data_IF_295798686625
#
_entry.id   IF_295798686625
#
_cell.length_a   1.000
_cell.length_b   1.000
_cell.length_c   1.000
_cell.angle_alpha   90.00
_cell.angle_beta   90.00
_cell.angle_gamma   90.00
#
_symmetry.space_group_name_H-M   'P 1'
#
loop_
_entity.id
_entity.type
_entity.pdbx_description
1 polymer ?
#
# COMPACT_ATOMS: atom_id res chain seq x y z
N UNK A 1 16.62 -5.22 -13.19
CA UNK A 1 16.30 -4.45 -14.86
C UNK A 1 15.30 -3.12 -15.11
N UNK A 2 15.32 -3.36 -16.19
CA UNK A 2 15.03 -1.74 -16.19
C UNK A 2 13.25 -1.31 -15.94
N UNK A 3 12.18 -2.74 -15.65
CA UNK A 3 11.29 -2.23 -15.38
C UNK A 3 11.36 -1.51 -13.78
N UNK A 4 12.55 -0.99 -13.11
CA UNK A 4 12.36 -0.43 -12.00
C UNK A 4 13.57 1.16 -12.56
N UNK A 5 12.74 2.27 -12.17
CA UNK A 5 13.38 3.56 -12.72
C UNK A 5 14.85 3.87 -11.75
N UNK A 6 15.59 3.43 -12.42
CA UNK A 6 16.81 3.90 -11.49
C UNK A 6 17.24 5.12 -11.73
N UNK A 7 16.90 6.51 -11.94
CA UNK A 7 16.76 7.78 -12.20
C UNK A 7 15.71 7.96 -10.73
N UNK A 8 14.27 8.18 -11.84
CA UNK A 8 13.11 8.49 -10.98
C UNK A 8 12.77 7.98 -9.46
N UNK A 9 13.20 6.79 -9.60
CA UNK A 9 12.24 5.90 -8.38
C UNK A 9 11.38 5.53 -9.27
N UNK A 10 10.47 4.51 -8.62
CA UNK A 10 9.30 3.63 -8.66
C UNK A 10 9.15 2.52 -9.79
N UNK A 11 8.24 1.60 -9.89
CA UNK A 11 8.50 0.57 -10.82
C UNK A 11 7.27 0.84 -12.12
N UNK A 12 7.82 0.93 -13.33
CA UNK A 12 6.79 0.20 -14.26
C UNK A 12 5.91 -0.96 -14.45
N UNK A 13 5.20 -0.85 -14.79
CA UNK A 13 4.04 -1.57 -14.89
C UNK A 13 4.27 -2.82 -14.70
N UNK A 14 5.05 -3.61 -16.08
CA UNK A 14 5.05 -5.06 -16.49
C UNK A 14 6.28 -5.04 -17.53
N UNK A 15 6.97 -6.00 -17.33
CA UNK A 15 8.02 -6.18 -18.22
C UNK A 15 7.52 -6.63 -19.48
N UNK A 16 8.35 -6.49 -21.00
CA UNK A 16 7.78 -6.74 -22.19
C UNK A 16 8.60 -7.79 -22.84
N UNK A 17 10.21 -7.98 -22.12
CA UNK A 17 11.03 -8.77 -22.53
C UNK A 17 11.58 -10.03 -21.46
N UNK A 18 11.71 -11.07 -21.68
CA UNK A 18 12.60 -12.10 -20.67
C UNK A 18 13.21 -11.98 -19.48
N UNK A 19 14.05 -10.54 -20.37
CA UNK A 19 15.34 -10.02 -19.48
C UNK A 19 14.91 -9.44 -18.27
N UNK A 20 13.78 -8.78 -18.35
CA UNK A 20 13.08 -7.58 -17.42
C UNK A 20 14.27 -6.50 -17.60
N UNK A 21 14.11 -6.14 -18.74
CA UNK A 21 15.30 -4.86 -19.55
C UNK A 21 13.94 -3.59 -19.79
N UNK A 22 13.44 -4.27 -21.29
CA UNK A 22 12.28 -3.22 -21.14
C UNK A 22 10.91 -3.26 -20.60
N UNK A 23 10.45 -2.16 -20.05
CA UNK A 23 9.09 -2.39 -19.30
C UNK A 23 8.52 -1.59 -20.39
N UNK A 24 6.98 -1.99 -20.25
CA UNK A 24 5.78 -1.06 -20.80
C UNK A 24 6.07 0.16 -19.82
N UNK A 25 5.97 1.49 -20.18
CA UNK A 25 6.56 2.15 -19.47
C UNK A 25 5.92 2.73 -18.44
N UNK A 26 4.72 2.43 -18.51
CA UNK A 26 3.31 3.33 -17.68
C UNK A 26 3.86 3.01 -15.99
N UNK A 27 3.61 4.16 -14.99
CA UNK A 27 3.57 3.49 -13.85
C UNK A 27 2.65 3.57 -13.03
N UNK A 28 1.66 2.32 -12.20
CA UNK A 28 0.55 3.01 -12.03
C UNK A 28 1.14 3.09 -10.55
N UNK A 29 -0.08 3.39 -9.55
CA UNK A 29 0.10 4.20 -8.29
C UNK A 29 -0.24 2.51 -7.72
N UNK A 30 -0.89 1.66 -8.04
CA UNK A 30 -1.21 0.07 -7.24
C UNK A 30 0.22 -0.55 -7.25
N UNK A 31 0.56 -0.71 -8.48
CA UNK A 31 1.92 -2.17 -8.12
C UNK A 31 2.92 -0.84 -7.49
N UNK A 32 3.10 0.09 -7.49
CA UNK A 32 4.07 0.66 -6.67
C UNK A 32 3.70 0.26 -5.10
N UNK A 33 1.99 0.55 -4.89
CA UNK A 33 1.87 0.41 -3.06
C UNK A 33 2.11 -1.01 -3.16
N UNK A 34 1.56 -1.70 -3.77
CA UNK A 34 1.60 -3.52 -3.42
C UNK A 34 3.39 -3.65 -3.56
N UNK A 35 4.34 -3.06 -4.31
CA UNK A 35 5.78 -3.64 -4.15
C UNK A 35 6.45 -2.81 -3.05
N UNK A 36 6.00 -1.68 -2.87
CA UNK A 36 6.43 -1.13 -1.84
C UNK A 36 6.54 -1.76 -0.06
N UNK A 37 5.05 -2.30 -0.24
CA UNK A 37 4.51 -3.05 0.69
C UNK A 37 5.26 -4.33 0.73
N UNK A 38 5.59 -5.25 0.03
CA UNK A 38 6.23 -6.45 -0.38
C UNK A 38 7.91 -6.29 -0.10
N UNK A 39 8.49 -4.99 -0.55
CA UNK A 39 9.71 -4.58 -0.32
C UNK A 39 10.32 -4.61 1.26
N UNK A 40 9.06 -3.57 1.78
CA UNK A 40 8.89 -3.57 3.71
C UNK A 40 8.84 -4.63 4.10
N UNK A 41 8.23 -5.48 3.55
CA UNK A 41 8.01 -6.85 4.57
C UNK A 41 9.13 -7.56 4.16
N UNK A 42 9.78 -7.88 2.63
CA UNK A 42 11.22 -8.61 3.03
C UNK A 42 12.31 -8.19 3.89
N UNK A 43 12.67 -6.37 3.93
CA UNK A 43 13.03 -5.96 5.25
C UNK A 43 12.66 -6.23 6.16
N UNK A 44 11.74 -6.26 7.00
CA UNK A 44 11.09 -6.49 8.15
C UNK A 44 11.60 -8.51 8.61
N UNK A 45 11.03 -9.04 7.66
CA UNK A 45 11.55 -10.35 7.69
C UNK A 45 12.96 -10.53 7.66
N UNK A 46 14.03 -10.02 6.61
CA UNK A 46 15.53 -10.36 6.46
C UNK A 46 16.43 -9.49 6.77
N UNK A 47 15.86 -7.99 7.14
CA UNK A 47 17.27 -7.44 7.14
C UNK A 47 17.54 -6.88 5.94
N UNK A 48 17.28 -7.11 4.93
CA UNK A 48 17.91 -6.72 3.66
C UNK A 48 17.68 -5.32 3.54
N UNK A 49 18.78 -4.49 3.52
CA UNK A 49 19.01 -3.36 3.07
C UNK A 49 18.56 -2.99 1.85
N UNK A 50 19.22 -3.47 0.90
CA UNK A 50 18.37 -3.31 -0.58
C UNK A 50 17.04 -3.26 -0.57
N UNK A 51 16.47 -3.81 -0.05
CA UNK A 51 14.30 -3.78 -0.18
C UNK A 51 14.23 -2.44 0.47
N UNK A 52 14.70 -2.50 1.91
CA UNK A 52 13.97 -0.90 2.37
C UNK A 52 14.71 0.55 1.46
N UNK A 53 15.65 -0.02 0.66
CA UNK A 53 16.15 1.33 -0.17
C UNK A 53 15.25 1.29 -1.03
N UNK A 54 14.68 0.12 -1.95
CA UNK A 54 13.60 -0.10 -2.70
C UNK A 54 12.72 0.67 -2.42
N UNK A 55 12.23 0.64 -1.38
CA UNK A 55 10.38 1.33 -0.87
C UNK A 55 10.75 2.07 -0.59
N UNK A 56 12.04 3.18 -0.08
CA UNK A 56 12.19 4.40 -0.01
C UNK A 56 12.01 5.32 -1.41
N UNK A 57 13.13 4.76 -2.25
CA UNK A 57 12.48 5.02 -3.48
C UNK A 57 11.64 4.88 -4.70
N UNK A 58 10.19 3.63 -4.07
CA UNK A 58 8.88 3.91 -4.63
C UNK A 58 8.39 5.14 -3.82
N UNK A 59 8.40 5.61 -2.69
CA UNK A 59 7.80 6.64 -2.14
C UNK A 59 7.94 7.32 -2.38
N UNK A 60 9.64 7.92 -2.13
CA UNK A 60 10.03 9.14 -3.05
C UNK A 60 9.36 9.19 -4.30
N UNK A 61 9.24 8.68 -5.38
CA UNK A 61 8.72 8.18 -6.73
C UNK A 61 7.17 8.63 -6.51
N UNK A 62 6.44 8.44 -5.66
CA UNK A 62 5.27 8.45 -5.38
C UNK A 62 4.49 9.70 -4.64
N UNK A 63 5.53 10.33 -4.08
CA UNK A 63 5.49 11.53 -3.17
C UNK A 63 5.46 12.91 -3.95
N UNK A 64 6.61 12.83 -4.80
CA UNK A 64 7.16 13.44 -5.82
C UNK A 64 6.14 14.08 -6.81
N UNK A 65 5.75 12.69 -7.88
CA UNK A 65 5.59 12.53 -8.98
C UNK A 65 3.52 12.50 -8.99
N UNK A 66 3.25 11.28 -8.02
CA UNK A 66 1.88 11.24 -7.74
C UNK A 66 0.67 11.79 -6.41
N UNK A 67 1.33 12.54 -5.49
CA UNK A 67 0.62 13.22 -4.73
C UNK A 67 0.12 14.55 -5.32
N UNK A 68 -1.46 14.46 -5.29
CA UNK A 68 -2.23 15.56 -5.34
C UNK A 68 -1.88 16.86 -4.03
N UNK A 69 -2.53 17.89 -4.64
CA UNK A 69 -2.40 19.03 -3.53
C UNK A 69 -2.99 19.02 -1.98
N UNK A 70 -4.16 18.65 -2.67
CA UNK A 70 -5.58 18.28 -0.95
C UNK A 70 -4.71 16.75 -0.54
N UNK A 71 -3.87 16.12 -0.98
CA UNK A 71 -3.43 15.04 0.26
C UNK A 71 -3.09 13.39 -0.97
N UNK A 72 -4.48 13.52 -1.83
CA UNK A 72 -4.84 11.87 -2.11
C UNK A 72 -3.85 12.04 -3.37
N UNK A 73 -3.61 10.47 -3.89
CA UNK A 73 -2.53 10.16 -4.59
C UNK A 73 -3.06 9.80 -6.54
N UNK A 74 -2.60 10.21 -7.25
CA UNK A 74 -2.79 10.19 -8.48
C UNK A 74 -3.15 8.75 -9.23
N UNK A 75 -3.68 8.40 -10.09
CA UNK A 75 -3.29 7.14 -10.38
C UNK A 75 -2.08 6.67 -11.08
N UNK A 76 -1.50 7.49 -11.54
CA UNK A 76 0.00 6.92 -12.50
C UNK A 76 0.35 8.07 -13.53
N UNK A 77 1.51 7.53 -14.17
CA UNK A 77 2.31 8.11 -15.00
C UNK A 77 2.14 7.45 -16.39
N UNK A 78 1.14 8.06 -17.92
CA UNK A 78 2.11 7.72 -18.78
C UNK A 78 3.10 6.99 -19.46
N UNK A 79 3.06 5.78 -20.60
CA UNK A 79 4.28 5.45 -20.79
C UNK A 79 4.50 6.57 -22.03
N UNK A 80 4.16 6.92 -22.58
CA UNK A 80 4.55 8.30 -23.75
C UNK A 80 4.53 9.66 -23.57
N UNK A 81 5.26 10.16 -24.14
CA UNK A 81 5.50 11.72 -23.99
C UNK A 81 6.20 12.30 -25.87
N UNK A 82 5.13 12.56 -26.01
CA UNK A 82 4.93 13.18 -27.48
C UNK A 82 4.74 11.93 -28.46
N UNK A 83 3.79 11.12 -27.82
CA UNK A 83 3.60 10.23 -28.78
C UNK A 83 4.34 9.19 -29.09
N UNK A 84 5.65 8.44 -28.22
CA UNK A 84 6.54 7.99 -28.54
C UNK A 84 6.74 7.32 -26.74
N UNK A 85 6.35 6.28 -26.89
CA UNK A 85 6.71 5.38 -25.92
C UNK A 85 8.08 5.17 -25.37
N UNK A 86 8.13 5.83 -24.32
CA UNK A 86 9.82 5.31 -23.35
C UNK A 86 10.56 6.36 -23.44
N UNK A 87 10.33 7.46 -24.52
CA UNK A 87 10.79 8.86 -25.05
C UNK A 87 11.36 9.89 -23.85
N UNK A 88 10.62 9.24 -22.70
CA UNK A 88 10.95 10.72 -21.65
C UNK A 88 11.99 9.75 -20.67
N UNK A 89 12.07 8.25 -20.83
CA UNK A 89 13.29 7.28 -19.99
C UNK A 89 14.75 7.24 -20.76
N UNK A 90 14.10 6.75 -21.95
CA UNK A 90 15.05 6.27 -22.72
C UNK A 90 16.45 7.66 -22.81
N UNK A 91 18.30 7.19 -22.36
CA UNK A 91 19.34 8.34 -21.92
C UNK A 91 20.41 7.93 -22.96
N UNK A 92 21.11 8.62 -23.48
CA UNK A 92 22.29 8.56 -24.29
C UNK A 92 23.49 8.52 -23.87
N UNK A 93 24.49 8.33 -23.81
CA UNK A 93 25.95 8.43 -23.41
C UNK A 93 26.41 10.00 -23.28
N UNK A 94 25.94 10.85 -24.51
CA UNK A 94 26.76 12.22 -24.62
C UNK A 94 25.73 12.94 -24.09
N UNK A 95 24.60 12.53 -23.34
CA UNK A 95 23.39 13.28 -22.71
C UNK A 95 23.90 13.24 -20.85
N UNK A 96 24.25 11.94 -20.68
CA UNK A 96 24.70 11.73 -19.64
C UNK A 96 26.09 12.27 -19.38
N UNK A 97 27.16 12.53 -20.45
CA UNK A 97 27.76 13.20 -20.05
C UNK A 97 28.16 14.57 -20.01
N UNK A 98 27.24 15.11 -20.60
CA UNK A 98 26.71 16.79 -20.72
C UNK A 98 26.22 17.10 -19.50
N UNK A 99 25.64 15.88 -18.58
CA UNK A 99 24.72 16.89 -17.43
C UNK A 99 25.82 16.40 -16.22
N UNK A 100 26.90 15.26 -16.18
CA UNK A 100 27.48 14.84 -14.71
C UNK A 100 28.89 15.37 -15.40
N UNK A 101 29.76 15.71 -16.17
CA UNK A 101 30.73 15.75 -17.09
C UNK A 101 31.48 14.51 -17.01
N UNK A 102 32.16 14.59 -18.21
CA UNK A 102 33.39 13.31 -17.93
C UNK A 102 34.44 13.73 -16.68
N UNK A 103 34.50 12.48 -16.14
CA UNK A 103 34.94 11.02 -16.10
C UNK A 103 33.57 10.77 -15.78
N UNK A 104 32.76 11.64 -15.00
CA UNK A 104 31.67 10.95 -14.03
C UNK A 104 30.44 9.92 -14.82
N UNK A 105 30.14 10.79 -16.02
CA UNK A 105 29.30 10.34 -17.53
C UNK A 105 29.56 9.14 -17.40
N UNK A 106 30.56 8.89 -17.97
CA UNK A 106 31.32 7.60 -18.53
C UNK A 106 30.94 6.31 -17.05
N UNK A 107 31.57 6.62 -15.96
CA UNK A 107 31.33 5.83 -14.94
C UNK A 107 29.70 5.42 -14.81
N UNK A 108 28.80 6.46 -14.87
CA UNK A 108 27.52 6.26 -14.92
C UNK A 108 26.58 5.67 -16.18
N UNK A 109 27.26 5.63 -17.03
CA UNK A 109 27.08 4.71 -18.48
C UNK A 109 27.44 3.52 -18.10
N UNK A 110 28.54 3.31 -17.71
CA UNK A 110 29.22 1.72 -17.59
C UNK A 110 28.74 1.49 -16.69
N UNK A 111 28.17 1.80 -15.50
CA UNK A 111 27.37 1.14 -14.15
C UNK A 111 26.40 0.85 -14.83
N UNK A 112 25.27 1.48 -15.56
CA UNK A 112 24.09 1.44 -15.66
C UNK A 112 23.81 0.58 -17.33
N UNK A 113 24.55 0.24 -17.82
CA UNK A 113 24.63 -0.31 -19.16
C UNK A 113 23.94 0.19 -20.19
N UNK A 114 24.26 1.96 -20.13
CA UNK A 114 23.88 2.77 -20.77
C UNK A 114 25.39 3.12 -22.23
N UNK A 115 24.85 2.23 -23.29
CA UNK A 115 25.84 2.35 -24.86
C UNK A 115 25.30 3.19 -25.82
N UNK A 116 26.89 3.30 -26.58
CA UNK A 116 26.00 3.95 -27.95
C UNK A 116 25.24 3.82 -28.77
N UNK A 117 24.89 2.12 -28.76
CA UNK A 117 24.21 1.02 -29.80
C UNK A 117 22.37 1.66 -28.97
N UNK A 118 22.64 1.99 -27.56
CA UNK A 118 21.14 1.90 -27.30
C UNK A 118 21.02 0.01 -26.37
N UNK A 119 20.20 -0.01 -25.97
CA UNK A 119 19.59 -0.82 -25.57
C UNK A 119 18.15 -1.07 -25.92
N UNK A 120 17.48 0.11 -26.47
CA UNK A 120 16.31 0.17 -26.54
C UNK A 120 15.81 1.53 -27.88
N UNK A 121 16.01 1.02 -28.86
CA UNK A 121 15.19 1.89 -29.90
C UNK A 121 16.38 3.25 -30.11
N UNK A 122 17.52 2.41 -29.86
CA UNK A 122 19.05 3.46 -29.91
C UNK A 122 19.14 3.95 -28.34
N UNK A 123 18.24 4.01 -28.09
CA UNK A 123 18.50 4.87 -26.33
C UNK A 123 18.57 3.73 -25.43
N UNK A 124 19.10 4.47 -23.75
CA UNK A 124 19.51 3.20 -22.94
C UNK A 124 18.41 3.56 -21.96
N UNK A 125 18.26 2.20 -21.64
CA UNK A 125 17.17 2.39 -20.39
C UNK A 125 18.38 1.64 -19.28
N UNK A 126 18.23 2.81 -18.41
CA UNK A 126 19.38 2.43 -17.31
C UNK A 126 18.65 1.15 -16.54
N UNK A 127 19.84 0.08 -16.38
CA UNK A 127 19.23 -0.78 -15.83
C UNK A 127 21.04 -1.71 -15.05
N UNK A 128 20.69 -2.81 -13.94
CA UNK A 128 21.66 -3.37 -13.44
C UNK A 128 21.88 -4.92 -13.27
N UNK A 129 21.33 -4.97 -14.68
CA UNK A 129 21.02 -6.79 -15.24
C UNK A 129 22.86 -7.20 -15.40
N UNK A 130 23.70 -6.32 -15.21
CA UNK A 130 25.10 -7.31 -15.52
C UNK A 130 25.87 -6.93 -13.99
N UNK A 131 25.29 -6.37 -13.15
CA UNK A 131 25.60 -5.80 -11.73
C UNK A 131 25.67 -7.09 -10.74
N UNK A 132 26.73 -7.65 -10.31
CA UNK A 132 26.80 -8.57 -8.92
C UNK A 132 26.11 -7.90 -8.03
N UNK A 133 26.45 -6.49 -7.68
CA UNK A 133 25.91 -5.81 -5.94
C UNK A 133 25.45 -5.01 -6.04
N UNK A 134 23.58 -5.01 -6.77
CA UNK A 134 23.46 -3.65 -7.52
C UNK A 134 23.04 -2.41 -5.86
N UNK A 135 23.19 -2.92 -5.00
CA UNK A 135 22.36 -2.54 -4.12
C UNK A 135 23.01 -1.64 -2.56
N UNK A 136 24.22 -0.99 -2.87
CA UNK A 136 24.95 -0.44 -2.26
C UNK A 136 24.82 1.29 -2.63
N UNK A 137 23.75 1.75 -1.86
CA UNK A 137 23.31 3.49 -1.98
C UNK A 137 24.75 3.94 -1.73
N UNK A 138 24.90 4.73 -2.81
CA UNK A 138 26.34 5.98 -2.80
C UNK A 138 25.90 7.08 -2.75
N UNK A 139 26.07 8.12 -2.10
CA UNK A 139 25.83 9.14 -2.38
C UNK A 139 26.17 10.16 -3.22
N UNK A 140 27.17 10.04 -3.89
CA UNK A 140 27.50 10.60 -5.27
C UNK A 140 26.96 10.02 -6.50
N UNK A 141 26.48 9.23 -6.51
CA UNK A 141 25.53 8.46 -7.51
C UNK A 141 24.14 8.61 -6.92
N UNK A 142 23.53 9.20 -6.19
CA UNK A 142 22.59 9.83 -5.70
C UNK A 142 22.32 11.30 -6.15
N UNK A 143 23.21 11.99 -6.24
CA UNK A 143 23.56 12.87 -6.33
C UNK A 143 23.49 13.15 -8.07
N UNK A 144 23.96 12.50 -8.74
CA UNK A 144 23.88 12.29 -10.18
C UNK A 144 22.27 11.98 -10.44
N UNK A 145 21.88 11.08 -10.08
CA UNK A 145 20.42 10.80 -10.57
C UNK A 145 19.71 11.99 -10.17
N UNK A 146 19.89 12.51 -9.36
CA UNK A 146 19.13 13.99 -9.12
C UNK A 146 19.01 15.10 -10.29
N UNK A 147 20.16 14.86 -10.79
CA UNK A 147 20.64 16.10 -11.87
C UNK A 147 20.09 15.51 -12.57
N UNK A 148 20.14 13.86 -13.03
CA UNK A 148 19.67 13.41 -14.51
C UNK A 148 18.21 13.48 -14.28
N UNK A 149 17.26 12.88 -13.14
CA UNK A 149 15.89 13.23 -13.16
C UNK A 149 15.39 14.98 -13.46
N UNK A 150 16.14 15.69 -13.12
CA UNK A 150 16.15 17.09 -13.60
C UNK A 150 16.22 17.11 -14.69
N UNK A 151 17.47 16.93 -15.57
CA UNK A 151 17.51 16.92 -17.14
C UNK A 151 16.39 15.95 -17.72
N UNK A 152 16.05 15.07 -17.54
CA UNK A 152 14.47 14.26 -17.90
C UNK A 152 13.80 14.96 -17.98
N UNK A 153 13.53 15.56 -16.80
CA UNK A 153 11.51 16.10 -16.50
C UNK A 153 11.42 17.57 -17.43
N UNK A 154 12.99 18.07 -17.32
CA UNK A 154 12.72 19.50 -18.33
C UNK A 154 12.64 19.32 -19.56
N UNK A 155 13.18 17.82 -20.40
CA UNK A 155 13.50 17.41 -21.39
C UNK A 155 12.29 16.94 -22.25
N UNK A 156 11.71 16.62 -21.65
CA UNK A 156 10.28 16.39 -22.08
C UNK A 156 8.80 16.03 -21.44
N UNK A 157 7.70 16.17 -21.33
CA UNK A 157 6.69 16.10 -20.56
C UNK A 157 6.10 14.74 -20.48
N UNK A 158 5.24 14.47 -19.57
CA UNK A 158 5.23 13.38 -19.12
C UNK A 158 3.69 13.37 -18.41
N UNK A 159 2.83 13.13 -19.01
CA UNK A 159 1.28 12.96 -18.68
C UNK A 159 0.86 12.24 -17.50
N UNK A 160 0.27 12.62 -16.54
CA UNK A 160 -0.35 12.19 -15.94
C UNK A 160 -1.71 11.42 -15.10
N UNK A 161 -2.03 10.75 -15.05
CA UNK A 161 -3.31 10.54 -15.23
C UNK A 161 -3.87 11.03 -13.56
N UNK A 162 -4.20 12.20 -13.33
CA UNK A 162 -5.18 12.88 -12.07
C UNK A 162 -5.89 12.59 -11.49
N UNK A 163 -6.61 11.17 -11.90
CA UNK A 163 -7.79 11.10 -11.09
C UNK A 163 -7.37 10.53 -9.82
N UNK A 164 -8.10 10.09 -8.75
CA UNK A 164 -7.82 9.68 -7.36
C UNK A 164 -8.99 8.54 -7.54
N UNK A 165 -8.42 7.62 -7.40
CA UNK A 165 -9.77 6.52 -6.98
C UNK A 165 -9.75 5.79 -5.69
N UNK A 166 -10.54 5.47 -5.14
CA UNK A 166 -10.23 5.15 -3.85
C UNK A 166 -10.02 4.29 -3.23
N UNK A 167 -10.34 3.18 -3.95
CA UNK A 167 -9.42 1.71 -3.72
C UNK A 167 -7.45 2.18 -4.23
N UNK A 168 -7.64 2.12 -5.09
CA UNK A 168 -6.10 2.85 -4.95
C UNK A 168 -5.60 3.52 -4.13
N UNK A 169 -5.60 5.03 -3.90
CA UNK A 169 -5.38 5.84 -2.73
C UNK A 169 -5.50 4.95 -1.60
N UNK A 170 -6.24 4.01 -1.55
CA UNK A 170 -6.11 3.65 -0.16
C UNK A 170 -5.03 2.54 0.26
N UNK A 171 -5.01 1.49 -1.05
CA UNK A 171 -3.55 0.56 -1.01
C UNK A 171 -2.82 1.65 -0.69
N UNK A 172 -2.27 2.52 -1.06
CA UNK A 172 -1.42 3.69 -0.85
C UNK A 172 -1.04 3.68 0.40
N UNK A 173 -2.09 4.29 0.80
CA UNK A 173 -2.55 4.83 2.53
C UNK A 173 -1.91 3.38 3.09
N UNK A 174 -2.36 2.17 3.05
CA UNK A 174 -1.98 1.02 3.71
C UNK A 174 -0.18 0.84 3.54
N UNK A 175 0.49 1.25 2.24
CA UNK A 175 1.67 1.19 1.98
C UNK A 175 2.39 2.13 2.96
N UNK A 176 1.85 3.65 2.85
CA UNK A 176 2.53 4.13 3.88
C UNK A 176 2.24 4.13 5.30
N UNK A 177 1.24 3.13 5.70
CA UNK A 177 1.24 2.94 7.38
C UNK A 177 2.16 1.77 7.18
N UNK A 178 2.71 0.93 6.24
CA UNK A 178 3.75 0.04 6.60
C UNK A 178 4.95 0.63 6.90
N UNK A 179 5.41 1.70 5.87
CA UNK A 179 6.39 2.53 5.44
C UNK A 179 6.77 3.34 7.15
N UNK A 180 5.92 4.17 7.67
CA UNK A 180 5.60 4.76 8.75
C UNK A 180 6.38 3.66 9.83
N UNK A 181 5.99 2.30 10.15
CA UNK A 181 6.87 1.30 10.75
C UNK A 181 7.67 1.24 10.74
N UNK A 182 8.24 1.34 9.58
CA UNK A 182 9.59 1.05 9.52
C UNK A 182 10.68 2.19 9.60
N UNK A 183 9.91 3.49 9.73
CA UNK A 183 10.21 4.72 9.85
C UNK A 183 10.95 4.73 11.35
N UNK A 184 9.67 4.58 11.89
CA UNK A 184 9.97 4.49 13.50
C UNK A 184 11.08 2.91 13.95
N UNK A 185 11.16 1.79 13.21
CA UNK A 185 12.07 1.32 14.08
C UNK A 185 13.57 1.48 13.50
N UNK A 186 13.44 2.81 12.13
CA UNK A 186 14.87 3.22 11.87
C UNK A 186 15.27 4.47 12.26
N UNK A 187 14.42 5.14 13.47
CA UNK A 187 14.69 6.65 14.22
C UNK A 187 15.16 7.36 13.28
N UNK A 188 14.24 7.48 12.13
CA UNK A 188 13.67 8.39 11.06
C UNK A 188 14.98 9.74 10.40
N UNK A 189 15.88 9.41 10.32
CA UNK A 189 17.24 10.49 9.71
C UNK A 189 17.51 9.48 8.19
N UNK A 190 17.62 8.84 7.76
CA UNK A 190 18.74 7.92 6.79
C UNK A 190 17.32 8.08 5.58
N UNK A 191 15.93 7.88 5.70
CA UNK A 191 15.02 7.56 4.58
C UNK A 191 14.08 8.49 4.66
N UNK A 192 14.26 9.71 4.18
CA UNK A 192 13.37 11.18 4.10
C UNK A 192 11.74 10.76 3.64
N UNK A 193 11.63 9.76 2.55
CA UNK A 193 10.29 9.55 1.98
C UNK A 193 9.66 8.63 3.08
N UNK A 194 10.42 7.56 4.33
CA UNK A 194 9.81 6.81 4.64
C UNK A 194 9.48 7.72 6.26
N UNK A 195 10.01 8.42 6.31
CA UNK A 195 9.55 9.51 7.34
C UNK A 195 8.67 10.66 7.42
N UNK A 196 8.13 10.38 6.23
CA UNK A 196 7.10 11.29 5.55
C UNK A 196 5.84 10.01 5.49
N UNK A 197 6.02 9.25 5.50
CA UNK A 197 4.59 7.86 5.70
C UNK A 197 3.55 8.37 5.83
N UNK A 198 4.17 8.11 7.40
CA UNK A 198 2.78 9.09 8.40
C UNK A 198 1.82 9.91 8.17
N UNK A 199 2.40 10.69 7.59
CA UNK A 199 1.50 12.37 7.49
C UNK A 199 0.69 12.01 6.51
N UNK A 200 1.32 11.49 5.27
CA UNK A 200 1.24 10.80 3.75
C UNK A 200 -0.23 10.02 3.65
N UNK A 201 -0.05 8.71 4.83
CA UNK A 201 -1.09 7.74 4.79
C UNK A 201 -2.59 8.47 5.52
N UNK A 202 -1.71 9.22 6.39
CA UNK A 202 -2.83 10.33 7.26
C UNK A 202 -3.95 11.19 6.26
N UNK A 203 -3.11 11.89 5.28
CA UNK A 203 -3.76 12.75 4.58
C UNK A 203 -4.52 12.08 3.74
N UNK A 204 -4.16 11.01 2.87
CA UNK A 204 -4.87 10.22 2.09
C UNK A 204 -5.90 9.81 2.46
N UNK A 205 -5.70 9.28 3.99
CA UNK A 205 -7.02 8.82 4.28
C UNK A 205 -8.48 10.06 4.50
N UNK A 206 -7.60 10.63 4.74
CA UNK A 206 -8.56 12.26 5.60
C UNK A 206 -9.13 12.66 4.14
N UNK A 207 -8.51 12.24 3.01
CA UNK A 207 -8.59 12.71 1.43
C UNK A 207 -10.47 11.91 1.30
N UNK A 208 -9.96 10.35 0.98
CA UNK A 208 -10.76 9.82 1.03
C UNK A 208 -12.21 9.64 1.63
N UNK A 209 -12.37 10.49 3.04
CA UNK A 209 -13.21 10.66 4.24
C UNK A 209 -13.60 11.97 3.42
N UNK A 210 -13.08 13.13 2.91
CA UNK A 210 -13.59 14.10 2.83
C UNK A 210 -14.09 14.27 1.87
N UNK A 211 -13.83 13.67 0.54
CA UNK A 211 -13.33 14.47 -0.89
C UNK A 211 -14.29 12.97 -1.54
N UNK A 212 -14.15 12.03 -1.27
CA UNK A 212 -14.55 10.49 -2.01
C UNK A 212 -15.74 9.63 -0.74
N UNK A 213 -16.61 10.52 -0.20
CA UNK A 213 -17.56 9.71 0.87
C UNK A 213 -18.83 10.73 0.71
N UNK A 214 -19.96 10.34 -0.03
CA UNK A 214 -21.18 11.15 0.22
C UNK A 214 -21.55 11.76 1.32
N UNK A 215 -22.75 12.16 1.39
CA UNK A 215 -23.53 12.49 2.30
C UNK A 215 -24.50 11.50 3.39
N UNK A 216 -24.54 10.03 2.59
CA UNK A 216 -24.69 9.17 3.78
C UNK A 216 -23.73 7.87 4.03
N UNK A 217 -23.17 8.77 3.74
CA UNK A 217 -21.69 7.47 3.88
C UNK A 217 -21.10 6.70 3.07
N UNK A 218 -21.63 6.76 2.19
CA UNK A 218 -20.96 5.86 0.74
C UNK A 218 -20.15 6.15 0.37
N UNK A 219 -19.04 4.90 -0.50
CA UNK A 219 -18.10 5.79 -0.96
C UNK A 219 -18.16 6.15 -2.46
N UNK A 220 -17.18 6.47 -2.94
CA UNK A 220 -17.41 6.85 -4.35
C UNK A 220 -15.98 6.35 -4.97
N UNK A 221 -15.84 6.23 -6.48
CA UNK A 221 -15.09 5.29 -6.71
C UNK A 221 -13.72 6.26 -7.38
N UNK A 222 -14.37 7.50 -7.95
CA UNK A 222 -13.19 8.37 -7.98
C UNK A 222 -13.53 9.90 -7.47
N UNK A 223 -12.15 10.46 -7.86
CA UNK A 223 -12.25 11.91 -7.98
C UNK A 223 -11.58 12.56 -8.66
N UNK A 224 -11.77 13.60 -9.23
CA UNK A 224 -11.40 14.69 -10.28
C UNK A 224 -12.03 15.89 -10.72
N UNK A 225 -11.36 16.81 -10.81
CA UNK A 225 -11.36 18.47 -11.07
C UNK A 225 -12.62 18.76 -10.46
N UNK A 226 -12.63 18.53 -8.91
CA UNK A 226 -12.77 18.93 -7.67
C UNK A 226 -14.40 18.23 -7.64
N UNK A 227 -15.08 17.01 -8.38
CA UNK A 227 -15.97 16.22 -8.08
C UNK A 227 -15.91 15.10 -7.93
N UNK A 228 -16.70 14.34 -7.25
CA UNK A 228 -16.04 12.53 -7.32
C UNK A 228 -17.72 12.33 -7.82
N UNK A 229 -17.34 10.89 -7.91
CA UNK A 229 -17.80 10.24 -9.24
C UNK A 229 -17.68 8.97 -9.44
N UNK A 230 -19.25 8.25 -9.40
CA UNK A 230 -19.84 7.08 -9.49
C UNK A 230 -19.71 5.88 -7.99
N UNK A 231 -20.78 5.56 -7.78
CA UNK A 231 -21.29 4.82 -6.18
C UNK A 231 -20.17 3.43 -6.54
N UNK A 232 -19.18 3.64 -4.95
CA UNK A 232 -17.93 2.85 -5.05
C UNK A 232 -18.02 1.24 -4.58
N UNK A 233 -17.21 0.63 -5.55
CA UNK A 233 -17.14 -0.87 -5.49
C UNK A 233 -17.06 -1.41 -4.27
N UNK A 234 -17.18 -3.05 -4.59
CA UNK A 234 -16.29 -3.87 -3.37
C UNK A 234 -15.42 -3.57 -2.85
N UNK A 235 -14.47 -2.87 -4.16
CA UNK A 235 -13.14 -2.97 -3.90
C UNK A 235 -12.95 -1.49 -3.07
N UNK A 236 -13.60 -0.68 -3.54
CA UNK A 236 -13.33 0.76 -2.64
C UNK A 236 -13.56 0.15 -1.19
N UNK A 237 -14.44 -0.05 -0.85
CA UNK A 237 -14.54 -0.25 0.65
C UNK A 237 -13.60 -1.22 1.28
N UNK A 238 -13.30 -2.79 0.43
CA UNK A 238 -12.30 -3.14 1.09
C UNK A 238 -10.92 -2.94 1.34
N UNK A 239 -10.49 -2.17 0.22
CA UNK A 239 -9.41 -1.49 0.50
C UNK A 239 -9.13 -0.49 1.61
N UNK A 240 -10.51 0.44 1.52
CA UNK A 240 -10.27 1.74 2.63
C UNK A 240 -10.51 0.94 3.72
N UNK A 241 -10.69 0.30 4.34
CA UNK A 241 -11.35 -0.85 5.31
C UNK A 241 -10.02 -1.58 5.57
N UNK A 242 -8.99 -1.81 4.96
CA UNK A 242 -7.46 -2.55 5.44
C UNK A 242 -6.63 -1.90 5.53
N UNK A 243 -6.53 -0.26 4.78
CA UNK A 243 -5.88 0.79 4.72
C UNK A 243 -6.13 1.80 6.36
N UNK A 244 -7.66 1.84 6.64
CA UNK A 244 -7.99 2.51 8.46
C UNK A 244 -6.91 1.29 9.35
N UNK A 245 -7.40 -0.23 9.03
CA UNK A 245 -6.93 -1.28 9.71
C UNK A 245 -5.63 -1.55 9.83
N UNK A 246 -4.66 -0.93 9.17
CA UNK A 246 -2.87 -0.80 8.38
C UNK A 246 -2.60 0.54 9.40
N UNK A 247 -3.74 1.34 9.10
CA UNK A 247 -3.26 2.71 10.33
C UNK A 247 -3.39 2.80 11.70
N UNK A 248 -4.61 2.04 12.25
CA UNK A 248 -5.08 1.63 13.55
C UNK A 248 -3.66 0.93 14.08
N UNK A 249 -3.39 0.18 13.75
CA UNK A 249 -2.45 -0.63 13.99
C UNK A 249 -0.92 0.11 13.75
N UNK A 250 -0.55 1.32 13.24
CA UNK A 250 0.37 2.22 13.44
C UNK A 250 0.09 3.22 14.42
N UNK A 251 -0.67 3.42 14.87
CA UNK A 251 -0.94 4.78 15.48
C UNK A 251 -1.79 4.46 16.88
N UNK A 252 -2.60 3.49 16.74
CA UNK A 252 -3.62 3.14 18.09
C UNK A 252 -4.52 3.75 18.29
N UNK A 253 -4.92 5.19 17.03
CA UNK A 253 -5.87 6.18 17.27
C UNK A 253 -7.41 5.15 17.34
N UNK A 254 -8.11 5.12 17.88
CA UNK A 254 -9.49 4.42 18.18
C UNK A 254 -10.36 4.66 17.26
N UNK A 255 -10.59 5.90 16.32
CA UNK A 255 -11.46 6.43 15.33
C UNK A 255 -10.78 5.70 14.11
N UNK A 256 -9.83 5.22 13.61
CA UNK A 256 -9.33 4.40 12.77
C UNK A 256 -10.05 2.97 12.65
N UNK A 257 -10.36 2.39 14.14
CA UNK A 257 -10.82 1.15 14.08
C UNK A 257 -12.09 1.15 14.00
N UNK A 258 -12.66 2.47 14.41
CA UNK A 258 -14.50 2.61 14.27
C UNK A 258 -14.69 2.90 12.79
N UNK A 259 -14.13 3.56 12.09
CA UNK A 259 -14.39 3.81 11.15
C UNK A 259 -13.60 2.81 9.90
N UNK A 260 -13.23 1.76 10.23
CA UNK A 260 -12.95 0.22 9.54
C UNK A 260 -14.14 -0.76 9.80
N UNK A 261 -14.55 -0.36 11.19
CA UNK A 261 -15.54 -1.16 11.12
C UNK A 261 -17.22 -0.93 10.19
N UNK A 262 -17.63 0.60 10.55
CA UNK A 262 -18.48 1.26 9.87
C UNK A 262 -18.65 0.63 8.48
N UNK A 263 -17.12 0.94 7.52
CA UNK A 263 -17.37 0.84 6.26
C UNK A 263 -17.19 -0.62 5.81
N UNK A 264 -16.80 -1.94 6.62
CA UNK A 264 -17.18 -3.05 6.65
C UNK A 264 -18.62 -3.36 6.81
N UNK A 265 -19.33 -2.73 8.18
CA UNK A 265 -20.60 -3.26 8.18
C UNK A 265 -21.09 -2.73 6.50
N UNK A 266 -21.08 -1.44 6.20
CA UNK A 266 -21.74 -1.21 4.89
C UNK A 266 -21.51 -2.03 3.65
N UNK A 267 -20.06 -2.44 3.83
CA UNK A 267 -19.27 -3.86 2.61
C UNK A 267 -20.46 -5.27 2.89
N UNK A 268 -20.76 -5.04 4.12
CA UNK A 268 -21.72 -6.48 4.02
C UNK A 268 -23.03 -5.99 3.84
N UNK A 269 -23.42 -4.86 4.06
CA UNK A 269 -25.25 -4.94 4.15
C UNK A 269 -24.90 -4.40 2.33
N UNK A 270 -24.05 -3.69 1.55
CA UNK A 270 -24.56 -3.68 0.34
C UNK A 270 -24.10 -4.74 -0.67
N UNK A 271 -22.99 -5.74 -0.53
CA UNK A 271 -22.21 -6.35 -1.44
C UNK A 271 -22.22 -7.99 -1.20
N UNK A 272 -22.33 -8.24 -0.03
CA UNK A 272 -22.72 -9.56 0.71
C UNK A 272 -23.30 -10.45 0.04
N UNK A 273 -22.90 -11.54 -0.62
CA UNK A 273 -24.34 -12.59 -0.95
C UNK A 273 -24.14 -13.65 0.02
N UNK A 274 -25.39 -13.70 0.96
CA UNK A 274 -25.76 -14.31 2.10
C UNK A 274 -26.28 -15.76 1.82
N UNK A 275 -26.57 -16.18 0.48
CA UNK A 275 -26.81 -17.35 0.00
C UNK A 275 -25.27 -18.66 -0.32
N UNK A 276 -24.41 -17.83 -1.01
CA UNK A 276 -23.60 -18.68 -1.74
C UNK A 276 -21.99 -18.50 -1.07
N UNK A 277 -22.25 -17.04 -0.30
CA UNK A 277 -20.93 -16.29 0.34
C UNK A 277 -20.35 -15.65 -0.80
N UNK A 278 -19.09 -14.98 -0.35
CA UNK A 278 -18.79 -14.00 -0.99
C UNK A 278 -19.16 -12.93 -1.38
N UNK A 279 -18.69 -11.80 -1.98
CA UNK A 279 -19.17 -10.46 -1.99
C UNK A 279 -19.29 -9.92 -3.55
N UNK A 280 -20.04 -9.34 -4.04
CA UNK A 280 -20.81 -8.93 -5.34
C UNK A 280 -19.80 -7.88 -5.66
N UNK A 281 -19.29 -7.57 -6.60
CA UNK A 281 -18.60 -6.53 -7.09
C UNK A 281 -19.55 -5.23 -6.82
N UNK A 282 -20.68 -4.85 -7.05
CA UNK A 282 -21.42 -3.91 -7.45
C UNK A 282 -22.15 -4.03 -6.22
N UNK A 283 -22.73 -2.65 -5.96
CA UNK A 283 -23.69 -2.59 -4.20
C UNK A 283 -24.92 -3.14 -4.92
N UNK A 284 -26.16 -3.60 -4.23
CA UNK A 284 -27.29 -4.00 -4.34
C UNK A 284 -28.24 -3.44 -4.64
N UNK A 285 -28.22 -1.78 -4.19
CA UNK A 285 -28.98 -0.99 -4.66
C UNK A 285 -28.24 0.01 -5.32
N UNK A 286 -27.03 -0.37 -6.10
CA UNK A 286 -26.70 0.74 -7.09
C UNK A 286 -27.07 0.19 -8.78
N UNK A 287 -26.70 0.75 -9.78
CA UNK A 287 -27.01 0.61 -11.29
C UNK A 287 -27.68 -1.18 -11.59
N UNK A 288 -28.27 -1.37 -11.91
CA UNK A 288 -28.87 -3.13 -12.09
C UNK A 288 -28.13 -3.42 -13.36
N UNK A 289 -27.45 -3.93 -13.26
CA UNK A 289 -26.68 -4.36 -14.58
C UNK A 289 -27.10 -5.77 -14.90
N UNK A 290 -26.50 -6.29 -16.20
CA UNK A 290 -26.99 -7.86 -16.37
C UNK A 290 -26.46 -9.06 -15.55
N UNK A 291 -25.59 -9.08 -14.91
CA UNK A 291 -24.88 -9.56 -13.99
C UNK A 291 -24.30 -8.90 -12.98
N UNK A 292 -24.44 -9.51 -11.62
CA UNK A 292 -23.49 -9.05 -10.35
C UNK A 292 -22.32 -9.80 -10.39
N UNK A 293 -21.01 -9.88 -10.81
CA UNK A 293 -19.98 -10.65 -10.74
C UNK A 293 -19.55 -10.69 -8.89
N UNK A 294 -18.94 -11.42 -8.39
CA UNK A 294 -18.25 -11.72 -7.67
C UNK A 294 -16.61 -11.85 -8.38
N UNK A 295 -15.73 -10.70 -8.49
CA UNK A 295 -14.74 -11.04 -8.64
C UNK A 295 -13.49 -12.07 -7.73
N UNK A 296 -12.66 -12.43 -7.55
CA UNK A 296 -12.29 -13.59 -6.35
C UNK A 296 -10.64 -13.52 -7.00
N UNK A 297 -10.08 -12.85 -8.71
CA UNK A 297 -8.96 -13.56 -9.10
C UNK A 297 -8.44 -12.53 -8.25
N UNK A 298 -6.86 -12.66 -7.64
CA UNK A 298 -5.69 -11.84 -7.42
C UNK A 298 -5.28 -11.57 -8.88
N UNK A 299 -4.80 -10.34 -9.20
CA UNK A 299 -4.22 -10.31 -10.67
C UNK A 299 -3.41 -9.62 -10.26
N UNK A 300 -3.34 -8.26 -11.40
CA UNK A 300 -2.33 -6.71 -10.83
C UNK A 300 -2.69 -6.31 -9.51
N UNK A 301 -3.38 -6.68 -9.01
CA UNK A 301 -4.00 -5.93 -7.66
C UNK A 301 -4.60 -7.64 -6.80
N UNK A 302 -4.72 -7.11 -5.67
CA UNK A 302 -5.66 -8.52 -4.82
C UNK A 302 -7.31 -8.20 -5.77
N UNK A 303 -8.07 -9.35 -5.67
CA UNK A 303 -9.33 -9.04 -5.75
C UNK A 303 -10.09 -8.23 -4.22
N UNK A 304 -11.27 -7.37 -4.46
CA UNK A 304 -11.86 -7.15 -3.26
C UNK A 304 -12.19 -8.23 -2.05
N UNK A 305 -12.39 -9.47 -2.77
CA UNK A 305 -12.98 -10.56 -2.30
C UNK A 305 -12.20 -11.27 -1.36
N UNK A 306 -10.57 -11.41 -1.96
CA UNK A 306 -9.25 -11.04 -0.92
C UNK A 306 -9.49 -10.49 -0.02
N UNK A 307 -8.99 -9.12 -0.12
CA UNK A 307 -9.19 -8.09 0.75
C UNK A 307 -10.02 -7.89 1.77
N UNK A 308 -11.00 -8.31 1.41
CA UNK A 308 -12.41 -8.55 2.55
C UNK A 308 -12.27 -9.77 3.34
N UNK A 309 -11.29 -10.58 2.89
CA UNK A 309 -10.78 -11.57 3.72
C UNK A 309 -9.84 -11.12 5.12
N UNK A 310 -8.91 -10.68 4.44
CA UNK A 310 -8.12 -9.95 5.67
C UNK A 310 -8.79 -8.84 6.61
N UNK A 311 -10.15 -7.94 6.16
CA UNK A 311 -10.32 -7.20 6.97
C UNK A 311 -11.22 -8.02 7.84
N UNK A 312 -11.83 -8.75 7.20
CA UNK A 312 -12.85 -9.66 8.10
C UNK A 312 -11.87 -10.70 9.01
N UNK A 313 -10.77 -11.05 9.02
CA UNK A 313 -9.76 -11.88 9.81
C UNK A 313 -9.50 -10.66 11.31
N UNK A 314 -9.03 -9.53 10.67
CA UNK A 314 -8.41 -8.75 11.68
C UNK A 314 -9.59 -7.74 12.99
N UNK A 315 -11.00 -7.74 11.87
CA UNK A 315 -12.20 -7.56 12.79
C UNK A 315 -12.03 -8.17 13.45
N UNK A 316 -12.10 -9.80 13.37
CA UNK A 316 -13.02 -11.17 14.30
C UNK A 316 -11.60 -10.87 15.33
N UNK A 317 -10.19 -10.91 15.07
CA UNK A 317 -9.55 -11.09 15.97
C UNK A 317 -9.70 -9.77 16.99
N UNK A 318 -9.41 -8.22 16.63
CA UNK A 318 -9.65 -6.97 17.01
C UNK A 318 -10.88 -7.37 18.17
N UNK A 319 -11.90 -7.24 17.56
CA UNK A 319 -13.25 -7.57 18.46
C UNK A 319 -13.37 -8.54 18.87
N UNK A 320 -13.42 -9.66 18.68
CA UNK A 320 -13.58 -10.92 19.53
C UNK A 320 -15.28 -11.14 19.16
N UNK A 321 -16.06 -10.05 18.42
CA UNK A 321 -17.49 -10.30 18.28
C UNK A 321 -17.92 -11.55 17.52
N UNK A 322 -19.11 -12.30 17.96
CA UNK A 322 -19.26 -13.74 17.23
C UNK A 322 -19.93 -13.25 15.64
N UNK A 323 -20.43 -12.58 15.39
CA UNK A 323 -20.68 -11.79 13.78
C UNK A 323 -19.59 -11.43 13.21
N UNK A 324 -18.36 -11.09 13.67
CA UNK A 324 -17.03 -10.83 12.18
C UNK A 324 -16.60 -12.16 12.32
N UNK A 325 -16.43 -13.00 13.09
CA UNK A 325 -16.19 -14.49 13.54
C UNK A 325 -16.55 -14.97 12.34
N UNK A 326 -17.99 -15.24 12.20
CA UNK A 326 -19.05 -15.80 11.29
C UNK A 326 -18.50 -15.53 10.17
N UNK A 327 -18.75 -14.22 9.71
CA UNK A 327 -18.67 -13.28 8.11
C UNK A 327 -17.46 -13.81 7.94
N UNK A 328 -16.00 -13.71 8.82
CA UNK A 328 -14.47 -14.54 8.31
C UNK A 328 -14.70 -15.61 7.80
N UNK A 329 -15.30 -16.29 8.14
CA UNK A 329 -15.14 -18.08 8.58
C UNK A 329 -16.14 -18.29 7.01
N UNK A 330 -17.40 -18.06 6.73
CA UNK A 330 -18.00 -17.56 5.58
C UNK A 330 -17.12 -17.69 4.34
N UNK A 331 -16.35 -16.30 4.62
CA UNK A 331 -15.81 -15.55 2.84
C UNK A 331 -14.66 -16.21 2.99
N UNK A 332 -13.96 -17.17 4.27
CA UNK A 332 -12.81 -18.07 4.24
C UNK A 332 -13.22 -19.01 3.76
N UNK A 333 -14.05 -19.66 3.54
CA UNK A 333 -14.57 -20.99 3.16
C UNK A 333 -14.88 -20.79 1.61
N UNK A 334 -15.54 -19.75 1.41
CA UNK A 334 -16.12 -19.58 -0.25
C UNK A 334 -14.69 -19.22 -0.97
N UNK A 335 -13.81 -17.86 -0.44
CA UNK A 335 -12.21 -18.08 -1.34
C UNK A 335 -11.80 -19.71 -1.13
N UNK A 336 -11.27 -20.21 -0.18
CA UNK A 336 -10.97 -21.86 -0.13
C UNK A 336 -11.37 -23.09 -1.28
N UNK A 337 -12.74 -22.48 -1.84
CA UNK A 337 -13.23 -23.43 -2.46
C UNK A 337 -13.24 -22.76 -3.96
N UNK A 338 -13.18 -21.48 -4.47
CA UNK A 338 -12.55 -20.95 -5.29
C UNK A 338 -11.10 -21.09 -5.81
N UNK A 339 -9.85 -20.93 -4.14
CA UNK A 339 -8.83 -21.25 -4.80
C UNK A 339 -8.12 -22.49 -5.45
N UNK A 340 -9.05 -23.55 -5.00
CA UNK A 340 -8.81 -25.05 -4.96
C UNK A 340 -8.13 -25.74 -6.38
N UNK A 341 -8.46 -25.17 -7.43
CA UNK A 341 -7.87 -25.52 -8.44
C UNK A 341 -6.87 -24.60 -9.35
N UNK A 342 -6.64 -23.60 -8.83
CA UNK A 342 -5.58 -22.45 -9.07
C UNK A 342 -4.97 -21.73 -7.90
N UNK A 343 -4.62 -22.28 -7.06
CA UNK A 343 -4.16 -21.46 -5.65
C UNK A 343 -2.76 -20.32 -6.08
N UNK A 344 -2.11 -20.17 -6.93
CA UNK A 344 -1.25 -18.54 -7.05
C UNK A 344 -2.27 -17.87 -7.81
N UNK A 345 -3.73 -18.54 -8.31
CA UNK A 345 -4.58 -17.03 -8.60
C UNK A 345 -5.41 -16.77 -7.54
N UNK A 346 -5.31 -16.66 -6.02
CA UNK A 346 -5.40 -16.28 -4.98
C UNK A 346 -4.53 -15.85 -4.10
N UNK A 347 -3.26 -15.74 -4.05
CA UNK A 347 -2.19 -15.47 -3.34
C UNK A 347 -2.58 -14.44 -2.21
N UNK A 348 -3.44 -13.48 -2.08
CA UNK A 348 -4.20 -12.75 -0.88
C UNK A 348 -4.70 -13.72 -0.33
N UNK A 349 -5.96 -14.30 -0.68
CA UNK A 349 -7.07 -15.04 0.25
C UNK A 349 -5.95 -15.86 0.94
N UNK A 350 -5.04 -16.35 0.48
CA UNK A 350 -4.24 -17.17 0.80
C UNK A 350 -3.33 -16.80 2.23
N UNK A 351 -2.98 -15.73 2.53
CA UNK A 351 -2.60 -14.81 3.18
C UNK A 351 -3.44 -14.55 4.65
N UNK A 352 -4.59 -14.20 4.19
CA UNK A 352 -5.74 -14.23 4.83
C UNK A 352 -6.03 -15.62 5.68
N UNK A 353 -6.22 -16.79 4.93
CA UNK A 353 -6.42 -18.08 5.61
C UNK A 353 -5.12 -18.37 6.31
N UNK A 354 -3.83 -18.10 6.48
CA UNK A 354 -2.66 -18.47 7.39
C UNK A 354 -3.22 -17.62 8.59
N UNK A 355 -3.72 -16.40 8.99
CA UNK A 355 -3.81 -15.86 9.90
C UNK A 355 -4.68 -16.64 11.07
N UNK A 356 -5.56 -17.69 10.26
CA UNK A 356 -6.67 -18.67 11.03
C UNK A 356 -6.25 -19.97 10.93
N UNK A 357 -5.08 -20.14 10.43
CA UNK A 357 -4.35 -21.74 10.50
C UNK A 357 -3.41 -21.81 11.83
N UNK A 358 -2.51 -20.86 12.25
CA UNK A 358 -1.87 -20.17 13.64
C UNK A 358 -2.96 -19.37 14.59
N UNK A 359 -2.72 -20.22 15.88
CA UNK A 359 -2.97 -19.17 17.11
C UNK A 359 -3.00 -18.05 16.85
N UNK A 360 -3.85 -17.21 16.96
CA UNK A 360 -3.56 -15.81 17.05
C UNK A 360 -3.24 -14.92 18.06
N UNK A 361 -2.30 -14.10 17.96
CA UNK A 361 -2.19 -13.49 19.29
C UNK A 361 -2.55 -11.90 19.41
N UNK A 362 -3.37 -12.14 20.61
CA UNK A 362 -3.87 -10.81 20.97
C UNK A 362 -3.35 -10.14 22.17
N UNK A 363 -2.91 -8.77 22.06
CA UNK A 363 -2.16 -7.77 22.75
C UNK A 363 -3.02 -6.59 23.26
N UNK A 364 -4.01 -7.32 24.29
CA UNK A 364 -4.16 -5.35 24.79
C UNK A 364 -3.57 -5.05 25.96
N UNK A 365 -3.40 -3.71 25.51
CA UNK A 365 -2.68 -2.61 26.19
C UNK A 365 -3.52 -1.80 27.17
N UNK A 366 -3.31 -1.33 28.48
CA UNK A 366 -3.73 -0.75 28.99
C UNK A 366 -2.54 0.45 29.20
N UNK A 367 -3.14 2.05 28.67
CA UNK A 367 -2.05 2.55 28.82
C UNK A 367 -2.76 4.41 29.39
N UNK A 368 -2.40 5.10 30.24
CA UNK A 368 -2.44 6.42 30.95
C UNK A 368 -3.14 7.17 29.40
N UNK A 369 -2.22 7.56 28.08
CA UNK A 369 -2.44 8.00 26.97
C UNK A 369 -1.56 7.57 26.07
N UNK A 370 -1.77 8.08 24.93
CA UNK A 370 -0.52 7.89 23.30
C UNK A 370 0.95 8.61 23.08
N UNK A 371 0.87 10.01 24.38
CA UNK A 371 1.79 10.69 23.94
C UNK A 371 3.29 9.97 23.73
N UNK A 372 3.67 8.38 24.54
CA UNK A 372 5.08 8.06 24.64
C UNK A 372 5.08 7.73 22.44
N UNK A 373 5.75 8.47 22.53
CA UNK A 373 6.11 8.00 21.03
C UNK A 373 6.77 6.31 20.77
N UNK A 374 7.73 6.44 21.88
CA UNK A 374 9.15 5.37 21.81
C UNK A 374 7.81 3.96 22.01
N UNK A 375 6.87 4.37 22.73
CA UNK A 375 5.91 3.26 23.33
C UNK A 375 5.08 2.97 21.89
N UNK A 376 4.19 3.60 21.20
CA UNK A 376 3.73 3.03 20.37
C UNK A 376 4.58 2.80 19.01
N UNK A 377 5.42 3.23 18.78
CA UNK A 377 6.78 2.30 17.89
C UNK A 377 6.76 0.85 18.36
N UNK A 378 7.06 0.65 19.52
CA UNK A 378 7.33 -0.69 20.05
C UNK A 378 6.26 -1.49 19.77
N UNK A 379 4.92 -1.07 19.93
CA UNK A 379 3.17 -1.68 19.91
C UNK A 379 3.29 -1.74 18.01
N UNK A 380 3.76 -0.56 17.59
CA UNK A 380 3.40 -0.76 16.04
C UNK A 380 4.47 -1.97 15.34
N UNK A 381 5.61 -2.10 15.93
CA UNK A 381 6.72 -3.31 16.03
C UNK A 381 5.93 -4.52 16.18
N UNK A 382 5.24 -4.40 17.21
CA UNK A 382 4.52 -6.17 17.62
C UNK A 382 3.33 -5.91 16.93
N UNK A 383 2.74 -5.42 15.78
CA UNK A 383 1.46 -5.55 15.39
C UNK A 383 2.20 -6.04 14.13
N UNK A 384 3.49 -5.47 13.73
CA UNK A 384 3.90 -6.01 12.08
C UNK A 384 4.42 -7.24 12.55
N UNK A 385 4.56 -8.08 13.76
CA UNK A 385 5.44 -9.04 14.42
C UNK A 385 3.92 -10.21 14.21
N UNK A 386 2.75 -9.74 13.75
CA UNK A 386 1.78 -10.84 14.06
C UNK A 386 0.99 -10.87 15.03
N UNK A 387 0.77 -9.87 15.99
CA UNK A 387 0.04 -9.17 17.18
C UNK A 387 -0.95 -8.88 16.78
N UNK A 388 -2.44 -8.61 16.97
CA UNK A 388 -2.70 -7.87 16.96
C UNK A 388 -3.50 -6.75 18.56
N UNK A 389 -3.13 -6.13 18.43
CA UNK A 389 -2.81 -5.15 19.63
C UNK A 389 -3.54 -4.06 19.25
N UNK A 390 -5.06 -4.24 20.76
CA UNK A 390 -5.33 -3.25 21.51
C UNK A 390 -5.10 -2.26 22.05
N UNK A 391 -5.30 -1.00 22.05
CA UNK A 391 -4.69 -0.12 23.05
C UNK A 391 -5.77 1.06 23.59
N UNK A 392 -6.00 0.94 25.01
CA UNK A 392 -7.06 1.30 25.39
C UNK A 392 -6.17 2.24 26.49
N UNK A 393 -6.84 3.88 26.48
CA UNK A 393 -6.68 4.67 27.18
C UNK A 393 -8.06 5.36 27.90
N UNK A 394 -7.82 5.67 28.98
CA UNK A 394 -8.94 6.93 29.33
C UNK A 394 -10.01 7.43 28.26
N UNK A 395 -9.56 7.94 27.86
CA UNK A 395 -10.00 8.97 26.18
C UNK A 395 -10.43 7.64 25.45
N UNK A 396 -10.44 6.96 25.19
CA UNK A 396 -11.05 5.86 23.86
C UNK A 396 -11.69 4.77 24.55
N UNK A 397 -11.80 4.53 26.13
CA UNK A 397 -12.10 3.49 26.76
C UNK A 397 -13.60 3.19 26.75
N UNK A 398 -14.65 4.16 26.55
CA UNK A 398 -15.98 3.78 26.36
C UNK A 398 -16.27 3.63 24.49
N UNK A 399 -15.47 4.03 23.93
CA UNK A 399 -15.41 3.64 22.23
C UNK A 399 -15.18 2.36 22.33
N UNK A 400 -13.97 1.85 22.70
CA UNK A 400 -13.38 0.22 22.51
C UNK A 400 -14.40 -0.49 23.25
N UNK A 401 -15.20 -0.23 23.85
CA UNK A 401 -15.92 -0.83 25.29
C UNK A 401 -17.14 -1.29 23.99
N UNK A 402 -17.77 -0.36 23.05
CA UNK A 402 -18.60 -0.72 22.20
C UNK A 402 -18.33 -1.43 20.97
N UNK A 403 -16.88 -1.22 21.23
CA UNK A 403 -16.13 -1.75 19.32
C UNK A 403 -15.98 -2.87 19.86
N UNK A 404 -15.07 -3.42 21.22
CA UNK A 404 -14.61 -4.70 21.30
C UNK A 404 -15.01 -4.74 22.64
N UNK A 405 -16.42 -5.34 23.15
CA UNK A 405 -16.78 -5.57 24.35
C UNK A 405 -15.45 -6.15 25.50
N UNK A 406 -15.06 -7.01 25.49
CA UNK A 406 -14.56 -8.25 26.20
C UNK A 406 -13.14 -6.64 26.79
N UNK A 407 -12.92 -5.18 26.24
CA UNK A 407 -12.27 -4.72 26.79
C UNK A 407 -12.46 -4.08 27.77
N UNK A 408 -13.42 -4.24 28.55
CA UNK A 408 -14.19 -3.78 29.82
C UNK A 408 -14.10 -4.54 30.38
N UNK A 409 -12.87 -5.67 30.60
CA UNK A 409 -12.84 -6.35 31.88
C UNK A 409 -11.61 -5.98 31.76
N UNK A 410 -10.77 -5.02 31.06
CA UNK A 410 -9.44 -4.10 31.12
C UNK A 410 -9.26 -3.34 32.27
N UNK A 411 -9.78 -2.85 33.32
CA UNK A 411 -9.54 -1.96 33.97
C UNK A 411 -8.40 -0.63 33.62
N UNK A 412 -8.70 0.39 33.34
CA UNK A 412 -7.94 2.04 33.30
C UNK A 412 -6.74 1.48 34.63
N UNK A 413 -5.48 2.09 34.02
CA UNK A 413 -4.45 2.41 34.83
C UNK A 413 -3.57 3.39 34.57
N UNK A 414 -3.05 4.14 35.81
CA UNK A 414 -1.99 5.00 35.68
C UNK A 414 -0.90 4.80 34.96
N UNK A 415 -0.60 3.43 35.22
CA UNK A 415 0.83 2.63 34.28
C UNK A 415 0.18 2.03 33.55
N UNK A 416 1.34 1.65 32.87
CA UNK A 416 1.28 0.85 31.16
C UNK A 416 0.90 -0.51 32.04
N UNK A 417 -0.18 -1.34 31.23
CA UNK A 417 0.02 -2.59 31.52
C UNK A 417 -0.58 -3.29 30.13
N UNK A 418 -0.07 -4.61 30.28
CA UNK A 418 -0.17 -5.35 28.88
C UNK A 418 -0.96 -6.98 29.15
N UNK A 419 -1.57 -7.23 28.62
CA UNK A 419 -2.22 -8.60 28.30
C UNK A 419 -1.82 -9.48 27.14
N UNK A 420 -1.04 -10.29 27.24
CA UNK A 420 -1.56 -11.52 26.23
C UNK A 420 -2.22 -12.53 26.17
N UNK A 421 -2.98 -12.85 25.06
CA UNK A 421 -3.96 -13.50 25.04
C UNK A 421 -3.68 -14.45 23.64
N UNK A 422 -3.45 -15.96 24.13
CA UNK A 422 -3.30 -16.86 22.79
C UNK A 422 -4.36 -17.82 22.61
N UNK A 423 -5.37 -17.30 21.52
CA UNK A 423 -6.22 -18.19 21.22
C UNK A 423 -7.69 -17.82 21.57
N UNK A 424 -7.66 -16.91 21.86
CA UNK A 424 -8.87 -16.40 22.88
C UNK A 424 -8.99 -16.75 24.03
N UNK A 425 -8.33 -17.12 25.00
CA UNK A 425 -8.09 -17.55 26.58
C UNK A 425 -7.15 -16.36 26.92
#
# INVERSE_FOLDING_TARGET
GGIFDHIGGGFSRYSTDRRWLVPHFEKMLYDNALLAMAYLECWAQTGADWSLWTAERIFTYVFRELTGEEGGFFCGQDADSEGVEGKYYGLSPDEICRVLGEPRGQAFCARYDITEEGNFEGMGIPNLLHEERPWLPDPETEADREKLYGYRRDRYPLHKDDKILTSWDSLMAAACAKGARAAFRLGGQEYPALGQCLLRGKESLAFVRDHLTDGDGRLMVRYREGEAGFMGHLDDYAFYAYALLEMYGTVFEAAYLEEALRVAEMMVTYFQDREKGGYYLYASDGEQLISRPKDTWDGAMPSGNSVAAQVLCRLAALTALPEWIKRRDRQLSFLAEQAKSYPSGYSFALLAMTEVLYPSRELVCVLPDLQDEQLVHRLAAAAEEGFHVLVKTPENADVLARLAPFTADYPLSDTARYYLCEGGS
#
